data_IF_479541517063
#
_entry.id   IF_479541517063
#
_cell.length_a   1.000
_cell.length_b   1.000
_cell.length_c   1.000
_cell.angle_alpha   90.00
_cell.angle_beta   90.00
_cell.angle_gamma   90.00
#
_symmetry.space_group_name_H-M   'P 1'
#
loop_
_entity.id
_entity.type
_entity.pdbx_description
1 polymer ?
#
# COMPACT_ATOMS: atom_id res chain seq x y z
N UNK A 1 -13.38 -16.05 -4.46
CA UNK A 1 -11.84 -15.91 -3.45
C UNK A 1 -11.30 -14.33 -3.61
N UNK A 2 -10.46 -13.56 -3.08
CA UNK A 2 -10.37 -12.40 -3.14
C UNK A 2 -9.46 -11.76 -3.84
N UNK A 3 -9.02 -10.73 -4.16
CA UNK A 3 -8.08 -10.71 -4.90
C UNK A 3 -6.79 -10.32 -4.34
N UNK A 4 -6.05 -10.65 -4.54
CA UNK A 4 -4.74 -10.67 -3.23
C UNK A 4 -3.56 -10.21 -4.33
N UNK A 5 -2.78 -9.12 -3.75
CA UNK A 5 -1.57 -8.58 -4.17
C UNK A 5 -0.80 -8.00 -3.25
N UNK A 6 0.24 -8.65 -3.51
CA UNK A 6 2.12 -8.34 -3.27
C UNK A 6 2.16 -6.74 -3.51
N UNK A 7 3.29 -6.16 -2.39
CA UNK A 7 3.67 -4.92 -2.88
C UNK A 7 4.50 -4.77 -4.47
N UNK A 8 4.32 -4.42 -5.58
CA UNK A 8 5.32 -4.34 -6.58
C UNK A 8 6.71 -3.92 -6.62
N UNK A 9 6.85 -3.06 -5.60
CA UNK A 9 8.30 -2.61 -4.81
C UNK A 9 8.44 -2.73 -3.69
N UNK A 10 9.78 -2.37 -3.37
CA UNK A 10 10.23 -2.36 -1.50
C UNK A 10 10.42 -0.56 -1.29
N UNK A 11 9.15 -0.06 -1.09
CA UNK A 11 9.50 1.26 -0.30
C UNK A 11 8.84 2.00 0.41
N UNK A 12 8.47 2.94 0.84
CA UNK A 12 7.72 3.60 1.77
C UNK A 12 6.78 4.56 1.26
N UNK A 13 5.21 3.95 1.02
CA UNK A 13 4.09 4.82 0.70
C UNK A 13 4.41 6.43 1.01
N UNK A 14 4.22 7.87 -0.03
CA UNK A 14 4.57 8.66 0.32
C UNK A 14 3.37 9.13 0.01
N UNK A 15 1.91 8.76 -1.28
CA UNK A 15 1.09 8.97 -1.00
C UNK A 15 0.11 8.35 -1.45
N UNK A 16 -1.21 8.48 -0.57
CA UNK A 16 -2.17 7.37 -0.18
C UNK A 16 -3.22 7.81 -1.55
N UNK A 17 -4.14 7.13 -1.50
CA UNK A 17 -5.31 6.86 -2.40
C UNK A 17 -6.53 7.72 -2.13
N UNK A 18 -7.12 8.42 -2.66
CA UNK A 18 -8.45 9.69 -2.81
C UNK A 18 -7.59 10.95 -2.06
N UNK A 19 -6.44 11.20 -1.89
CA UNK A 19 -5.83 12.64 -1.31
C UNK A 19 -5.36 13.52 -2.21
N UNK A 20 -5.40 14.36 -1.92
CA UNK A 20 -4.88 15.70 -2.91
C UNK A 20 -6.34 15.85 -3.91
N UNK A 21 -7.35 16.01 -3.79
CA UNK A 21 -8.30 16.48 -4.37
C UNK A 21 -8.38 17.42 -5.55
N UNK A 22 -8.03 19.08 -5.50
CA UNK A 22 -7.31 20.17 -5.85
C UNK A 22 -6.47 19.44 -6.84
N UNK A 23 -5.60 18.73 -6.68
CA UNK A 23 -4.22 18.23 -8.04
C UNK A 23 -4.93 16.97 -8.65
N UNK A 24 -5.86 16.56 -8.06
CA UNK A 24 -6.46 15.00 -9.37
C UNK A 24 -7.52 15.37 -9.79
N UNK A 25 -8.26 16.79 -9.56
CA UNK A 25 -9.22 17.40 -10.30
C UNK A 25 -9.45 17.27 -11.80
N UNK A 26 -7.66 17.65 -12.38
CA UNK A 26 -7.15 17.68 -13.84
C UNK A 26 -7.48 17.04 -14.51
N UNK A 27 -7.21 15.31 -13.74
CA UNK A 27 -7.36 14.71 -14.44
C UNK A 27 -8.44 13.70 -14.23
N UNK A 28 -9.94 14.33 -13.78
CA UNK A 28 -10.93 14.26 -13.73
C UNK A 28 -11.26 13.02 -12.82
N UNK A 29 -10.57 12.81 -11.25
CA UNK A 29 -10.43 12.36 -10.03
C UNK A 29 -10.80 13.46 -8.93
N UNK A 30 -11.90 12.34 -8.14
CA UNK A 30 -12.25 13.54 -6.76
C UNK A 30 -10.53 13.12 -5.99
N UNK A 31 -9.64 12.31 -6.03
CA UNK A 31 -8.21 12.48 -5.11
C UNK A 31 -7.20 11.94 -6.11
N UNK A 32 -6.02 11.10 -5.21
CA UNK A 32 -5.62 10.30 -6.11
C UNK A 32 -6.02 9.04 -6.53
N UNK A 33 -5.55 8.06 -7.39
CA UNK A 33 -6.26 6.90 -8.21
C UNK A 33 -5.34 6.17 -7.86
N UNK A 34 -4.59 6.26 -6.78
CA UNK A 34 -3.58 5.05 -6.25
C UNK A 34 -2.92 5.20 -5.15
N UNK A 35 -1.74 4.29 -5.19
CA UNK A 35 -0.81 4.92 -4.34
C UNK A 35 0.69 5.27 -4.94
N UNK A 36 1.11 6.36 -4.00
CA UNK A 36 2.72 6.38 -4.67
C UNK A 36 3.69 5.73 -4.07
N UNK A 37 4.93 5.17 -4.15
CA UNK A 37 6.23 4.46 -3.93
C UNK A 37 7.48 5.51 -3.69
N UNK A 38 8.15 5.93 -2.30
CA UNK A 38 9.27 6.72 -2.71
C UNK A 38 10.14 5.37 -2.99
N UNK A 39 10.77 5.70 -4.35
CA UNK A 39 12.18 4.35 -4.67
C UNK A 39 12.82 5.40 -5.92
N UNK A 40 13.85 4.93 -6.06
CA UNK A 40 15.05 5.49 -6.80
C UNK A 40 14.68 5.42 -8.02
N UNK A 41 15.36 6.21 -9.02
CA UNK A 41 15.19 5.65 -10.36
C UNK A 41 15.80 4.23 -10.94
N UNK A 42 15.37 3.52 -11.84
CA UNK A 42 16.35 2.35 -11.99
C UNK A 42 15.82 1.01 -10.94
N UNK A 43 15.06 1.57 -10.35
CA UNK A 43 14.47 0.26 -9.13
C UNK A 43 12.82 -1.05 -9.81
N UNK A 44 13.74 -1.90 -9.55
CA UNK A 44 12.71 -3.02 -10.70
C UNK A 44 11.39 -3.58 -10.02
N UNK A 45 10.47 -2.99 -10.84
CA UNK A 45 8.99 -3.21 -10.42
C UNK A 45 8.41 -4.26 -10.78
N UNK A 46 7.19 -4.86 -10.19
CA UNK A 46 7.29 -6.05 -10.29
C UNK A 46 5.54 -6.45 -10.10
N UNK A 47 5.19 -7.42 -11.07
CA UNK A 47 4.13 -7.77 -10.83
C UNK A 47 2.92 -7.90 -9.63
N UNK A 48 2.07 -7.20 -9.24
CA UNK A 48 1.65 -7.49 -8.32
C UNK A 48 0.79 -9.03 -7.48
N UNK A 49 0.54 -8.95 -8.79
CA UNK A 49 -0.48 -10.58 -9.08
C UNK A 49 -0.03 -11.17 -10.16
N UNK A 50 -0.44 -12.44 -10.43
CA UNK A 50 -0.33 -13.44 -11.94
C UNK A 50 -1.53 -12.48 -12.78
N UNK A 51 -1.15 -12.38 -14.09
CA UNK A 51 -2.23 -11.77 -15.30
C UNK A 51 -1.53 -11.57 -16.56
N UNK A 52 -1.88 -11.11 -17.56
CA UNK A 52 -1.93 -10.48 -18.48
C UNK A 52 -1.58 -9.11 -19.18
N UNK A 53 -0.65 -8.52 -19.68
CA UNK A 53 0.02 -7.42 -19.81
C UNK A 53 -1.27 -7.20 -20.87
N UNK A 54 -2.17 -6.15 -20.53
CA UNK A 54 -2.91 -5.27 -21.22
C UNK A 54 -2.84 -4.17 -21.87
N UNK A 55 -1.73 -3.66 -21.67
CA UNK A 55 -0.66 -2.31 -22.07
C UNK A 55 0.39 -2.29 -21.46
N UNK A 56 1.39 -1.72 -22.82
CA UNK A 56 2.52 -0.89 -22.27
C UNK A 56 2.01 0.47 -23.31
N UNK A 57 2.22 1.25 -22.70
CA UNK A 57 2.04 3.02 -23.20
C UNK A 57 2.58 4.01 -22.64
N UNK A 58 2.64 5.15 -23.06
CA UNK A 58 3.16 6.47 -22.88
C UNK A 58 2.21 7.39 -22.34
N UNK A 59 1.32 8.15 -21.77
CA UNK A 59 0.57 8.72 -21.58
C UNK A 59 1.47 10.19 -21.12
N UNK A 60 1.38 11.42 -21.77
CA UNK A 60 1.81 12.74 -21.59
C UNK A 60 1.38 13.40 -20.63
N UNK A 61 1.90 14.14 -19.53
CA UNK A 61 1.19 15.02 -18.74
C UNK A 61 0.17 13.56 -17.68
N UNK A 62 0.36 12.56 -17.77
CA UNK A 62 -0.51 11.24 -16.65
C UNK A 62 0.39 10.36 -16.34
N UNK A 63 0.68 9.30 -16.59
CA UNK A 63 1.23 7.97 -16.06
C UNK A 63 2.74 8.20 -16.63
N UNK A 64 3.07 8.60 -17.61
CA UNK A 64 4.33 8.70 -17.89
C UNK A 64 4.47 7.40 -18.87
N UNK A 65 5.39 6.44 -18.72
CA UNK A 65 5.69 5.20 -19.50
C UNK A 65 5.13 4.05 -18.46
N UNK A 66 3.60 3.21 -18.90
CA UNK A 66 3.45 2.61 -17.86
C UNK A 66 3.02 0.88 -18.41
N UNK A 67 2.76 0.40 -17.41
CA UNK A 67 2.41 -0.87 -17.82
C UNK A 67 1.01 -1.27 -16.72
N UNK A 68 -0.26 -1.85 -17.55
CA UNK A 68 -1.37 -1.69 -17.10
C UNK A 68 -1.64 -3.63 -17.00
N UNK A 69 -1.35 -4.21 -16.24
CA UNK A 69 -2.18 -5.63 -15.90
C UNK A 69 -3.30 -6.29 -15.96
N UNK A 70 -4.50 -7.22 -16.48
CA UNK A 70 -5.26 -7.39 -16.66
C UNK A 70 -5.63 -9.00 -15.89
N UNK A 71 -6.08 -8.61 -14.71
CA UNK A 71 -6.27 -10.06 -13.96
C UNK A 71 -8.02 -10.81 -13.74
N UNK A 72 -8.11 -12.18 -13.70
CA UNK A 72 -9.44 -12.48 -13.34
C UNK A 72 -9.59 -13.46 -11.51
N UNK A 73 -10.24 -13.36 -11.12
CA UNK A 73 -10.53 -13.53 -9.61
C UNK A 73 -11.77 -14.34 -9.77
N UNK A 74 -12.37 -15.60 -10.26
CA UNK A 74 -13.44 -15.61 -10.08
C UNK A 74 -14.28 -14.98 -11.39
N UNK A 75 -15.29 -14.32 -10.97
CA UNK A 75 -16.03 -13.72 -11.73
C UNK A 75 -15.37 -12.28 -12.14
N UNK A 76 -14.74 -11.83 -11.33
CA UNK A 76 -14.48 -10.22 -10.75
C UNK A 76 -12.96 -10.11 -12.18
N UNK A 77 -13.03 -9.01 -12.68
CA UNK A 77 -12.35 -8.88 -13.37
C UNK A 77 -11.86 -7.09 -12.43
N UNK A 78 -10.24 -7.23 -12.55
CA UNK A 78 -9.66 -5.94 -12.48
C UNK A 78 -8.33 -6.13 -13.20
N UNK A 79 -7.79 -4.78 -13.13
CA UNK A 79 -6.46 -4.01 -13.64
C UNK A 79 -5.81 -3.54 -12.38
N UNK A 80 -4.24 -3.95 -12.08
CA UNK A 80 -3.61 -3.38 -12.01
C UNK A 80 -2.49 -2.24 -12.95
N UNK A 81 -1.85 -0.96 -12.64
CA UNK A 81 -1.35 -0.29 -13.13
C UNK A 81 0.03 0.39 -12.27
N UNK A 82 1.09 0.55 -13.27
CA UNK A 82 2.33 0.52 -12.66
C UNK A 82 2.98 1.66 -13.56
N UNK A 83 2.90 2.80 -13.41
CA UNK A 83 3.40 4.14 -13.95
C UNK A 83 4.34 4.78 -13.38
N UNK A 84 4.67 5.92 -14.55
CA UNK A 84 6.58 6.98 -14.45
C UNK A 84 7.30 5.80 -14.46
N UNK A 85 7.37 5.00 -15.25
CA UNK A 85 8.73 3.95 -15.73
C UNK A 85 9.57 4.74 -16.58
N UNK A 86 10.51 4.30 -16.31
CA UNK A 86 11.71 4.44 -17.49
C UNK A 86 11.62 3.19 -18.55
N UNK A 87 11.65 2.01 -18.49
CA UNK A 87 10.97 0.90 -19.27
C UNK A 87 10.27 0.28 -19.25
N UNK A 88 9.30 -0.38 -19.71
CA UNK A 88 8.82 -1.77 -19.45
C UNK A 88 9.65 -3.11 -19.87
N UNK A 89 9.37 -4.10 -19.16
CA UNK A 89 10.59 -5.27 -19.47
C UNK A 89 9.64 -6.54 -20.18
N UNK A 90 8.21 -5.98 -20.63
CA UNK A 90 7.02 -7.14 -21.04
C UNK A 90 6.71 -5.97 -22.15
N UNK A 91 5.39 -6.89 -22.94
CA UNK A 91 5.24 -6.51 -24.11
C UNK A 91 3.33 -7.25 -23.98
N UNK A 92 2.88 -6.32 -24.65
CA UNK A 92 0.98 -6.39 -24.84
C UNK A 92 0.83 -7.82 -24.95
N UNK A 93 0.18 -8.71 -24.28
CA UNK A 93 -0.45 -10.00 -24.31
C UNK A 93 0.63 -11.02 -23.89
N UNK A 94 1.25 -10.17 -23.41
CA UNK A 94 2.63 -11.20 -22.59
C UNK A 94 1.60 -11.48 -21.47
N UNK A 95 1.54 -13.00 -20.86
CA UNK A 95 1.48 -13.45 -19.33
C UNK A 95 2.49 -13.55 -18.67
N UNK A 96 2.48 -12.79 -17.47
CA UNK A 96 3.37 -12.55 -16.37
C UNK A 96 2.96 -13.66 -14.88
N UNK A 97 3.98 -14.04 -14.14
CA UNK A 97 3.45 -14.51 -12.83
C UNK A 97 3.43 -13.28 -11.88
N UNK A 98 3.02 -13.29 -10.49
CA UNK A 98 3.31 -12.31 -9.90
C UNK A 98 4.55 -12.67 -9.17
N UNK A 99 4.98 -11.54 -8.61
CA UNK A 99 7.01 -11.85 -8.52
C UNK A 99 7.41 -11.37 -9.84
N UNK A 100 6.74 -11.23 -11.50
CA UNK A 100 7.96 -10.89 -12.45
C UNK A 100 8.16 -9.53 -12.57
N UNK A 101 9.41 -9.24 -12.68
CA UNK A 101 9.61 -8.32 -13.09
C UNK A 101 9.30 -7.50 -14.07
N UNK A 102 8.33 -6.18 -14.39
CA UNK A 102 7.47 -6.30 -15.26
C UNK A 102 7.99 -4.50 -16.29
N UNK A 103 9.26 -3.89 -15.48
CA UNK A 103 9.62 -2.75 -15.92
C UNK A 103 10.33 -1.91 -14.38
N UNK A 104 11.22 -0.89 -15.14
CA UNK A 104 12.33 -0.01 -14.42
C UNK A 104 11.65 1.15 -13.74
N UNK A 105 11.25 1.91 -12.22
CA UNK A 105 10.46 2.75 -12.21
C UNK A 105 11.61 3.97 -12.81
N UNK A 106 11.15 5.44 -12.59
CA UNK A 106 11.65 7.02 -13.01
C UNK A 106 10.82 7.95 -12.55
N UNK A 107 11.10 8.63 -13.41
CA UNK A 107 9.96 10.45 -13.43
C UNK A 107 9.53 10.67 -14.39
N UNK A 108 8.88 9.81 -15.55
CA UNK A 108 7.69 10.03 -16.59
C UNK A 108 6.99 10.68 -16.34
N UNK A 109 6.40 11.15 -17.24
CA UNK A 109 5.07 11.65 -17.06
C UNK A 109 4.86 12.95 -16.35
N UNK A 110 3.87 13.00 -15.81
CA UNK A 110 2.98 13.94 -14.83
C UNK A 110 3.73 13.71 -13.23
N UNK A 111 4.93 13.63 -12.79
CA UNK A 111 5.67 13.56 -11.68
C UNK A 111 7.20 14.38 -11.22
N UNK A 112 6.90 14.68 -10.05
CA UNK A 112 7.86 15.85 -9.23
C UNK A 112 8.87 15.05 -9.07
N UNK A 113 9.26 13.92 -8.74
CA UNK A 113 10.16 13.52 -8.54
C UNK A 113 10.38 11.42 -8.73
N UNK A 114 11.12 10.66 -8.81
CA UNK A 114 11.41 9.26 -8.65
C UNK A 114 10.41 8.55 -7.92
N UNK A 115 9.58 8.02 -8.40
CA UNK A 115 8.61 6.90 -7.72
C UNK A 115 7.84 6.48 -8.49
N UNK A 116 7.08 5.47 -7.78
CA UNK A 116 5.95 4.52 -8.64
C UNK A 116 4.73 4.86 -8.25
N UNK A 117 4.26 4.88 -8.92
CA UNK A 117 2.37 5.15 -8.95
C UNK A 117 1.83 3.97 -9.02
N UNK A 118 1.19 3.27 -8.29
CA UNK A 118 0.46 1.99 -8.23
C UNK A 118 -1.25 1.90 -8.18
N UNK A 119 -0.98 1.85 -9.31
CA UNK A 119 -3.55 1.54 -9.54
C UNK A 119 -3.99 0.39 -9.34
N UNK A 120 -4.63 0.33 -8.36
CA UNK A 120 -6.22 -0.69 -8.32
C UNK A 120 -7.19 -0.17 -9.09
N UNK A 121 -7.51 -1.05 -10.41
CA UNK A 121 -9.01 -0.41 -10.50
C UNK A 121 -9.58 -2.06 -11.15
N UNK A 122 -11.17 -1.93 -10.35
CA UNK A 122 -11.85 -2.95 -10.50
C UNK A 122 -13.27 -2.86 -10.84
N UNK A 123 -13.33 -3.54 -11.95
CA UNK A 123 -14.30 -3.59 -13.13
C UNK A 123 -16.18 -3.42 -12.10
N UNK A 124 -16.69 -2.10 -12.62
CA UNK A 124 -17.64 -1.62 -11.69
C UNK A 124 -17.71 -1.32 -10.08
N UNK A 125 -16.96 -1.06 -9.87
CA UNK A 125 -16.34 -0.65 -8.44
C UNK A 125 -16.53 0.86 -8.43
N UNK A 126 -16.55 1.19 -7.44
CA UNK A 126 -15.99 2.98 -7.21
C UNK A 126 -16.59 3.85 -8.19
N UNK A 127 -17.65 4.54 -8.89
CA UNK A 127 -18.14 4.90 -9.99
C UNK A 127 -17.56 5.96 -9.76
N UNK A 128 -17.21 7.20 -8.82
CA UNK A 128 -16.81 8.30 -8.45
C UNK A 128 -15.02 8.49 -9.05
N UNK A 129 -14.88 7.00 -8.46
CA UNK A 129 -13.00 7.03 -9.01
C UNK A 129 -12.67 6.69 -10.42
N UNK A 130 -13.95 5.70 -11.18
CA UNK A 130 -13.95 5.09 -12.42
C UNK A 130 -13.53 4.02 -12.49
N UNK A 131 -13.79 3.03 -11.27
CA UNK A 131 -13.20 1.42 -10.69
C UNK A 131 -11.98 1.36 -9.90
N UNK A 132 -11.19 2.94 -9.75
CA UNK A 132 -10.13 2.73 -8.92
C UNK A 132 -10.71 2.56 -7.96
N UNK A 133 -9.59 1.62 -6.77
CA UNK A 133 -9.86 1.34 -5.56
C UNK A 133 -8.65 1.81 -4.28
N UNK A 134 -8.93 1.96 -3.27
CA UNK A 134 -7.17 2.07 -2.61
C UNK A 134 -6.44 -0.09 -2.71
N UNK A 135 -5.75 0.10 -3.12
CA UNK A 135 -5.00 -1.10 -3.39
C UNK A 135 -4.76 -1.71 -1.94
N UNK A 136 -4.23 -0.85 -0.88
CA UNK A 136 -3.77 -1.15 0.53
C UNK A 136 -4.20 -2.46 1.25
N UNK A 137 -5.64 -2.63 1.38
CA UNK A 137 -6.69 -3.49 1.77
C UNK A 137 -6.34 -4.88 1.11
N UNK A 138 -6.25 -4.82 -0.18
CA UNK A 138 -5.42 -6.20 -1.24
C UNK A 138 -4.63 -6.80 -0.91
N UNK A 139 -3.48 -5.71 -0.06
CA UNK A 139 -2.37 -6.46 -0.11
C UNK A 139 -2.25 -7.92 0.01
N UNK A 140 -1.77 -8.97 0.25
CA UNK A 140 -1.36 -10.01 1.03
C UNK A 140 -0.15 -10.34 1.71
N UNK A 141 -0.28 -9.83 2.81
CA UNK A 141 0.81 -10.33 3.95
C UNK A 141 1.78 -11.70 3.27
N UNK A 142 2.58 -11.17 2.74
CA UNK A 142 3.75 -11.74 1.86
C UNK A 142 3.42 -13.24 1.81
N UNK A 143 3.61 -14.28 1.15
CA UNK A 143 3.74 -15.46 0.89
C UNK A 143 4.62 -15.58 -0.03
N UNK A 144 5.57 -15.47 -0.86
CA UNK A 144 6.11 -16.46 -1.97
C UNK A 144 5.67 -17.90 -1.96
N UNK A 145 5.06 -18.09 -2.75
CA UNK A 145 4.47 -19.62 -2.57
C UNK A 145 5.97 -20.60 -2.95
N UNK A 146 6.45 -21.10 -1.81
CA UNK A 146 7.55 -21.86 -1.49
C UNK A 146 7.30 -22.99 -0.01
N UNK A 147 6.39 -24.09 -0.50
CA UNK A 147 5.94 -24.55 0.42
C UNK A 147 6.68 -24.92 2.05
N UNK A 148 5.96 -24.21 2.75
CA UNK A 148 6.30 -24.56 4.19
C UNK A 148 5.22 -23.68 5.15
N UNK A 149 4.24 -23.96 5.76
CA UNK A 149 3.43 -23.52 6.87
C UNK A 149 4.68 -22.51 7.59
N UNK A 150 4.30 -21.27 7.74
CA UNK A 150 4.89 -19.98 8.08
C UNK A 150 4.38 -18.74 7.85
N UNK A 151 3.30 -18.23 8.79
CA UNK A 151 2.65 -17.08 9.14
C UNK A 151 3.96 -16.07 8.95
N UNK A 152 3.61 -15.67 7.57
CA UNK A 152 4.59 -14.31 7.41
C UNK A 152 4.05 -13.25 7.69
N UNK A 153 4.96 -12.62 8.88
CA UNK A 153 4.66 -11.48 9.57
C UNK A 153 4.80 -10.03 8.46
N UNK A 154 3.54 -9.43 8.63
CA UNK A 154 3.07 -8.56 7.66
C UNK A 154 3.91 -7.56 8.21
N UNK A 155 4.50 -7.42 9.53
CA UNK A 155 5.76 -6.14 9.98
C UNK A 155 6.78 -6.65 10.19
N UNK A 156 7.96 -7.25 9.79
CA UNK A 156 8.80 -7.67 9.89
C UNK A 156 9.94 -6.60 10.37
N UNK A 157 9.89 -5.60 10.12
CA UNK A 157 10.68 -4.70 11.08
C UNK A 157 10.28 -4.39 12.77
N UNK A 158 9.07 -4.53 13.25
CA UNK A 158 7.97 -4.71 13.96
C UNK A 158 8.91 -5.41 15.25
N UNK A 159 9.51 -4.90 16.09
CA UNK A 159 9.81 -5.85 17.69
C UNK A 159 9.01 -6.74 18.30
N UNK A 160 9.74 -7.56 18.70
CA UNK A 160 8.22 -8.35 20.01
C UNK A 160 8.94 -7.91 21.37
N UNK A 161 7.67 -7.05 21.75
CA UNK A 161 7.85 -6.14 23.38
C UNK A 161 7.53 -7.45 24.35
N UNK A 162 7.94 -7.90 25.64
CA UNK A 162 7.56 -8.37 26.70
C UNK A 162 6.61 -8.52 27.46
N UNK A 163 5.56 -8.06 26.78
CA UNK A 163 3.97 -7.92 27.03
C UNK A 163 3.55 -6.49 28.07
N UNK A 164 4.50 -5.37 27.82
CA UNK A 164 4.87 -4.14 28.24
C UNK A 164 3.13 -3.39 28.65
N UNK A 165 2.79 -3.10 29.44
CA UNK A 165 1.26 -2.32 30.19
C UNK A 165 1.58 -0.79 29.76
N UNK A 166 0.78 -0.54 28.94
CA UNK A 166 0.51 0.95 28.41
C UNK A 166 -0.28 1.57 29.06
N UNK A 167 -1.20 2.80 29.21
CA UNK A 167 -2.02 3.19 29.36
C UNK A 167 -2.53 4.62 28.42
N UNK A 168 -3.39 4.82 27.70
CA UNK A 168 -3.60 5.60 27.01
C UNK A 168 -3.61 7.02 27.52
N UNK A 169 -3.28 8.08 27.45
CA UNK A 169 -2.86 9.50 27.70
C UNK A 169 -4.09 10.85 26.79
N UNK A 170 -4.79 9.75 25.89
CA UNK A 170 -4.87 10.98 25.04
C UNK A 170 -6.56 10.70 25.26
N UNK A 171 -7.56 12.05 25.13
CA UNK A 171 -9.24 11.98 24.92
C UNK A 171 -9.53 10.62 23.77
N UNK A 172 -9.07 10.53 22.94
CA UNK A 172 -9.41 9.78 21.91
C UNK A 172 -7.99 9.70 21.30
N UNK A 173 -7.69 8.18 20.89
CA UNK A 173 -6.83 7.58 20.30
C UNK A 173 -6.75 7.01 19.32
N UNK A 174 -6.83 6.70 17.95
CA UNK A 174 -7.18 6.21 17.21
C UNK A 174 -6.83 4.44 16.97
N UNK A 175 -7.02 3.45 16.66
CA UNK A 175 -6.58 2.27 16.64
C UNK A 175 -6.71 1.95 14.99
N UNK A 176 -5.50 1.88 14.40
CA UNK A 176 -5.57 1.47 13.47
C UNK A 176 -5.09 -0.54 12.88
N UNK A 177 -5.04 -0.76 11.56
CA UNK A 177 -5.10 -2.04 11.12
C UNK A 177 -3.20 -2.18 10.33
N UNK A 178 -2.20 -1.16 10.70
CA UNK A 178 -1.21 -1.20 10.35
C UNK A 178 -0.28 -0.25 11.18
N UNK A 179 0.58 0.08 11.53
CA UNK A 179 1.71 0.76 12.07
C UNK A 179 1.80 2.24 11.56
N UNK A 180 1.09 3.00 10.87
CA UNK A 180 1.23 4.38 10.62
C UNK A 180 -0.04 5.32 10.47
N UNK A 181 -0.33 6.54 10.34
CA UNK A 181 -1.21 7.10 9.97
C UNK A 181 -1.92 6.75 8.32
N UNK A 182 -1.22 5.73 7.89
CA UNK A 182 -1.95 5.71 6.42
C UNK A 182 -2.67 4.10 6.36
N UNK A 183 -2.55 3.79 7.43
CA UNK A 183 -3.32 2.40 7.77
C UNK A 183 -4.93 2.88 8.22
N UNK A 184 -5.87 2.12 7.98
CA UNK A 184 -7.31 2.00 8.03
C UNK A 184 -7.50 2.32 9.80
N UNK A 185 -8.56 3.17 10.17
CA UNK A 185 -8.89 3.15 11.45
C UNK A 185 -9.81 2.14 11.60
N UNK A 186 -9.68 1.06 12.37
CA UNK A 186 -10.43 0.20 13.19
C UNK A 186 -11.20 -0.10 14.47
N UNK A 187 -10.66 1.03 14.85
CA UNK A 187 -11.53 1.19 16.36
C UNK A 187 -10.64 2.70 16.60
N UNK A 188 -11.26 3.40 18.22
CA UNK A 188 -10.41 4.08 19.13
C UNK A 188 -10.57 3.69 20.29
N UNK A 189 -9.86 4.05 21.25
CA UNK A 189 -9.22 4.13 22.66
C UNK A 189 -9.51 5.11 23.23
N UNK A 190 -10.04 5.40 24.09
CA UNK A 190 -10.32 6.61 25.51
C UNK A 190 -9.29 6.50 26.28
N UNK A 191 -9.22 8.05 26.82
CA UNK A 191 -7.83 8.39 28.20
C UNK A 191 -7.88 7.33 29.38
N UNK A 192 -7.23 7.04 29.75
CA UNK A 192 -7.17 5.66 30.50
C UNK A 192 -7.17 4.28 30.43
N UNK A 193 -7.57 4.06 29.35
CA UNK A 193 -7.51 2.49 28.83
C UNK A 193 -5.98 2.02 28.94
N UNK A 194 -6.14 0.81 29.64
CA UNK A 194 -5.09 -0.09 29.26
C UNK A 194 -4.76 -1.11 28.71
N UNK A 195 -3.76 -0.95 27.65
CA UNK A 195 -3.37 -2.32 26.64
C UNK A 195 -1.93 -2.59 27.09
N UNK A 196 -2.04 -4.07 26.59
CA UNK A 196 -0.73 -4.44 26.62
C UNK A 196 -0.15 -4.72 25.12
N UNK A 197 1.11 -3.99 24.86
CA UNK A 197 1.95 -3.59 24.18
C UNK A 197 2.71 -5.27 23.80
N UNK A 198 2.57 -5.38 22.56
CA UNK A 198 3.00 -7.13 22.00
C UNK A 198 4.15 -6.53 21.33
N UNK A 199 4.09 -5.45 20.19
CA UNK A 199 5.12 -5.23 18.96
C UNK A 199 5.47 -3.67 18.87
N UNK A 200 6.40 -3.43 18.97
CA UNK A 200 7.00 -2.17 18.51
C UNK A 200 7.37 -2.03 17.27
N UNK A 201 6.52 -1.39 16.37
CA UNK A 201 7.45 -1.23 14.95
C UNK A 201 8.71 0.05 15.22
N UNK A 202 9.79 -0.66 14.38
CA UNK A 202 11.29 -0.11 14.68
C UNK A 202 11.31 1.45 14.15
N UNK A 203 10.45 1.35 12.85
CA UNK A 203 10.82 3.25 11.99
C UNK A 203 9.35 3.87 12.14
N UNK A 204 8.37 3.39 13.28
CA UNK A 204 7.57 4.30 13.66
C UNK A 204 7.16 3.65 14.91
N UNK A 205 6.81 4.91 16.15
CA UNK A 205 6.33 4.90 17.52
C UNK A 205 4.92 3.94 17.17
N UNK A 206 5.06 2.84 17.17
CA UNK A 206 3.65 2.38 16.86
C UNK A 206 3.43 1.04 17.84
N UNK A 207 2.39 0.85 18.45
CA UNK A 207 2.59 -0.51 19.23
C UNK A 207 1.27 -1.36 18.66
N UNK A 208 1.64 -2.32 18.48
CA UNK A 208 0.41 -3.46 18.19
C UNK A 208 -0.04 -3.90 19.87
N UNK A 209 -1.18 -4.26 19.73
CA UNK A 209 -1.33 -4.43 20.94
C UNK A 209 -2.19 -5.51 21.42
N UNK A 210 -2.82 -6.24 20.16
CA UNK A 210 -3.95 -7.38 19.55
C UNK A 210 -3.36 -7.57 17.94
N UNK A 211 -2.72 -8.65 17.74
CA UNK A 211 -2.93 -9.10 16.19
C UNK A 211 -3.68 -8.17 15.36
N UNK A 212 -2.92 -7.39 14.46
CA UNK A 212 -3.31 -6.21 13.70
C UNK A 212 -4.15 -4.92 13.73
N UNK A 213 -4.08 -4.62 15.42
CA UNK A 213 -4.28 -3.83 15.93
C UNK A 213 -3.21 -2.74 16.66
N UNK A 214 -2.84 -1.76 15.99
CA UNK A 214 -1.96 -0.77 16.24
C UNK A 214 -2.74 0.87 16.50
N UNK A 215 -1.34 1.23 18.08
CA UNK A 215 -1.94 2.22 18.05
C UNK A 215 -0.88 3.29 18.08
N UNK A 216 -0.42 4.52 18.02
CA UNK A 216 0.68 5.45 18.29
C UNK A 216 0.91 5.76 19.52
N UNK A 217 2.17 4.91 19.92
CA UNK A 217 2.86 5.35 21.15
C UNK A 217 3.33 6.64 21.35
N UNK A 218 3.55 7.76 19.65
CA UNK A 218 3.64 9.22 20.18
C UNK A 218 4.10 9.52 18.80
N UNK A 219 3.67 10.90 18.31
CA UNK A 219 3.43 11.33 16.96
C UNK A 219 3.57 12.73 17.14
N UNK A 220 4.36 13.36 16.11
CA UNK A 220 4.85 14.68 16.46
C UNK A 220 4.91 15.27 18.06
N UNK A 221 6.05 14.74 18.49
CA UNK A 221 6.40 15.29 20.03
C UNK A 221 5.69 14.54 20.65
N UNK A 222 4.38 14.39 20.54
CA UNK A 222 3.45 14.23 21.42
C UNK A 222 3.24 12.38 22.06
N UNK A 223 3.41 12.06 23.38
CA UNK A 223 3.20 10.32 23.44
C UNK A 223 1.45 11.00 23.83
N UNK A 224 1.42 9.63 23.46
CA UNK A 224 -0.29 9.24 23.60
C UNK A 224 -0.49 7.79 24.56
N UNK A 225 0.98 6.97 24.80
CA UNK A 225 0.98 5.98 25.76
C UNK A 225 1.75 6.56 26.94
N UNK A 226 1.55 6.07 27.84
CA UNK A 226 2.62 6.15 28.93
C UNK A 226 3.07 4.34 29.21
N UNK A 227 4.02 4.04 30.16
CA UNK A 227 4.12 2.79 30.35
C UNK A 227 3.59 2.84 31.77
N UNK A 228 3.10 2.08 32.09
CA UNK A 228 2.61 1.75 33.92
C UNK A 228 3.80 1.17 35.03
#
# INVERSE_FOLDING_TARGET
MAIKLIAPVNGSITQLFGVDPEFYKRFGFPGHNGIDYAISSGTSVVAAAGGTVAMVAFENGGYGNYVKLSHVDGSKKYHTYYAHLSSASVSAGQKVKVGAVIGLSDNTGASTGPHLHFGLRIDGENPPFKGYVDPIPFFSTGGTDSGGVGTTDPFPDAVTLPNLPFEVTFETLNVRNGPGVEFSIVGQLTKGTKITGKRLHSKSVWVEFEPGKWCALAFDGTMFLKLE
#
